data_IF_677675672123
#
_entry.id   IF_677675672123
#
_cell.length_a   1.000
_cell.length_b   1.000
_cell.length_c   1.000
_cell.angle_alpha   90.00
_cell.angle_beta   90.00
_cell.angle_gamma   90.00
#
_symmetry.space_group_name_H-M   'P 1'
#
loop_
_entity.id
_entity.type
_entity.pdbx_description
1 polymer ?
#
# COMPACT_ATOMS: atom_id res chain seq x y z
N UNK A 1 -18.34 -9.08 -16.94
CA UNK A 1 -18.27 -8.89 -15.85
C UNK A 1 -18.20 -7.51 -15.23
N UNK A 2 -19.02 -7.01 -14.99
CA UNK A 2 -18.05 -5.40 -14.36
C UNK A 2 -17.76 -5.39 -13.20
N UNK A 3 -16.72 -4.93 -12.62
CA UNK A 3 -16.58 -5.08 -11.35
C UNK A 3 -17.51 -3.85 -10.54
N UNK A 4 -18.70 -3.80 -9.95
CA UNK A 4 -19.58 -3.23 -9.14
C UNK A 4 -19.04 -2.82 -8.11
N UNK A 5 -17.63 -3.31 -7.36
CA UNK A 5 -16.76 -2.85 -5.68
C UNK A 5 -16.74 -1.48 -5.84
N UNK A 6 -16.46 -0.78 -6.72
CA UNK A 6 -16.34 0.53 -7.20
C UNK A 6 -17.18 1.81 -6.39
N UNK A 7 -18.51 1.45 -6.54
CA UNK A 7 -19.43 2.01 -6.35
C UNK A 7 -20.39 2.76 -5.59
N UNK A 8 -20.00 1.77 -4.23
CA UNK A 8 -20.48 1.77 -3.14
C UNK A 8 -19.51 2.23 -1.90
N UNK A 9 -18.28 2.57 -2.02
CA UNK A 9 -17.26 3.61 -1.26
C UNK A 9 -17.79 4.41 -0.29
N UNK A 10 -18.46 4.29 0.74
CA UNK A 10 -19.04 5.63 1.28
C UNK A 10 -17.70 6.32 1.76
N UNK A 11 -17.13 7.64 1.46
CA UNK A 11 -15.81 7.89 1.63
C UNK A 11 -15.89 9.12 2.91
N UNK A 12 -15.59 8.62 3.88
CA UNK A 12 -15.65 8.74 4.81
C UNK A 12 -14.38 9.63 5.62
N UNK A 13 -14.13 10.43 4.64
CA UNK A 13 -13.29 11.47 5.15
C UNK A 13 -13.35 12.06 6.88
N UNK A 14 -12.33 12.39 7.42
CA UNK A 14 -12.64 12.56 8.49
C UNK A 14 -12.98 14.32 8.49
N UNK A 15 -13.98 14.78 8.67
CA UNK A 15 -13.84 16.33 8.55
C UNK A 15 -13.08 17.03 8.84
N UNK A 16 -11.72 16.95 9.39
CA UNK A 16 -10.96 18.01 9.94
C UNK A 16 -10.06 17.75 8.73
N UNK A 17 -9.44 17.02 7.87
CA UNK A 17 -8.38 17.46 6.90
C UNK A 17 -8.75 17.65 5.81
N UNK A 18 -10.13 17.47 5.34
CA UNK A 18 -10.65 18.10 4.65
C UNK A 18 -10.53 19.84 3.62
N UNK A 19 -9.95 20.73 4.42
CA UNK A 19 -9.88 22.02 4.01
C UNK A 19 -8.39 21.70 3.69
N UNK A 20 -7.63 20.99 4.21
CA UNK A 20 -6.02 20.91 3.64
C UNK A 20 -6.47 20.32 2.27
N UNK A 21 -6.94 19.34 1.89
CA UNK A 21 -6.95 18.20 0.87
C UNK A 21 -7.33 19.45 -0.28
N UNK A 22 -8.66 20.08 -0.04
CA UNK A 22 -8.86 21.84 -1.04
C UNK A 22 -7.88 22.35 -1.45
N UNK A 23 -6.50 22.45 -0.43
CA UNK A 23 -5.74 23.89 -0.70
C UNK A 23 -4.84 22.92 -1.49
N UNK A 24 -4.52 21.86 -1.17
CA UNK A 24 -3.32 20.48 -2.12
C UNK A 24 -3.95 20.89 -3.65
N UNK A 25 -5.29 20.28 -3.59
CA UNK A 25 -5.63 20.30 -4.81
C UNK A 25 -6.14 21.41 -5.80
N UNK A 26 -5.92 22.76 -5.32
CA UNK A 26 -6.25 23.82 -6.01
C UNK A 26 -4.80 24.06 -6.10
N UNK A 27 -3.70 23.77 -5.80
CA UNK A 27 -2.29 23.76 -5.93
C UNK A 27 -1.83 23.26 -7.10
N UNK A 28 -2.82 22.39 -7.53
CA UNK A 28 -2.09 21.07 -8.79
C UNK A 28 -2.83 21.58 -9.61
N UNK A 29 -2.12 21.42 -11.29
CA UNK A 29 -2.66 21.95 -12.06
C UNK A 29 -2.37 20.23 -13.18
N UNK A 30 -3.70 20.36 -13.44
CA UNK A 30 -3.23 18.95 -14.63
C UNK A 30 -1.98 18.84 -15.74
N UNK A 31 -1.45 19.66 -16.01
CA UNK A 31 0.00 19.96 -16.62
C UNK A 31 0.74 18.85 -15.85
N UNK A 32 0.59 19.11 -14.59
CA UNK A 32 1.85 18.71 -13.12
C UNK A 32 1.87 17.77 -12.81
N UNK A 33 0.29 17.24 -13.33
CA UNK A 33 -0.09 15.42 -12.76
C UNK A 33 0.48 14.89 -14.29
N UNK A 34 0.21 15.12 -15.09
CA UNK A 34 0.89 14.47 -16.56
C UNK A 34 2.30 14.48 -16.40
N UNK A 35 3.50 15.94 -15.82
CA UNK A 35 4.89 15.59 -16.18
C UNK A 35 5.39 14.67 -14.89
N UNK A 36 4.50 14.68 -13.69
CA UNK A 36 4.88 13.77 -12.50
C UNK A 36 4.70 12.48 -12.90
N UNK A 37 3.71 12.47 -13.54
CA UNK A 37 3.13 10.51 -14.01
C UNK A 37 4.31 10.34 -14.87
N UNK A 38 4.91 11.06 -15.67
CA UNK A 38 6.15 11.06 -16.81
C UNK A 38 7.78 10.51 -15.88
N UNK A 39 7.44 11.34 -15.17
CA UNK A 39 8.86 10.99 -14.04
C UNK A 39 9.10 10.05 -13.42
N UNK A 40 7.87 9.56 -13.14
CA UNK A 40 6.97 8.60 -12.36
C UNK A 40 7.45 6.88 -12.75
N UNK A 41 7.09 7.32 -14.09
CA UNK A 41 7.10 6.25 -15.55
C UNK A 41 8.65 5.66 -15.20
N UNK A 42 9.36 7.15 -15.80
CA UNK A 42 10.83 6.36 -16.03
C UNK A 42 11.36 6.00 -14.44
N UNK A 43 11.34 7.10 -13.74
CA UNK A 43 12.06 6.87 -12.04
C UNK A 43 11.28 6.12 -11.14
N UNK A 44 10.75 5.02 -10.43
CA UNK A 44 9.65 4.92 -9.52
C UNK A 44 10.33 6.03 -8.21
N UNK A 45 11.35 5.67 -7.82
CA UNK A 45 11.96 6.36 -7.02
C UNK A 45 12.43 8.26 -7.50
N UNK A 46 11.85 8.65 -7.94
CA UNK A 46 11.61 9.86 -8.53
C UNK A 46 11.26 10.92 -7.31
N UNK A 47 11.81 12.05 -6.91
CA UNK A 47 11.30 12.60 -5.71
C UNK A 47 10.42 13.87 -6.28
N UNK A 48 9.60 14.25 -5.65
CA UNK A 48 8.94 15.83 -5.83
C UNK A 48 9.78 16.65 -5.73
N UNK A 49 10.29 17.83 -6.66
CA UNK A 49 11.05 18.87 -6.58
C UNK A 49 10.31 20.05 -7.03
N UNK A 50 9.20 20.11 -7.49
CA UNK A 50 8.18 21.26 -7.83
C UNK A 50 6.92 21.23 -6.85
N UNK A 51 6.42 22.83 -6.67
CA UNK A 51 5.66 22.58 -5.75
C UNK A 51 4.79 22.07 -5.69
N UNK A 52 4.80 22.00 -7.06
CA UNK A 52 2.76 20.92 -7.50
C UNK A 52 2.73 19.86 -7.91
N UNK A 53 4.41 19.54 -7.69
CA UNK A 53 4.40 17.78 -7.46
C UNK A 53 4.45 17.52 -5.92
N UNK A 54 4.78 18.37 -5.25
CA UNK A 54 5.02 17.83 -3.53
C UNK A 54 3.56 17.86 -3.36
N UNK A 55 2.69 19.04 -3.40
CA UNK A 55 1.15 19.27 -3.43
C UNK A 55 0.29 17.87 -3.49
N UNK A 56 1.07 17.20 -5.63
CA UNK A 56 0.54 15.95 -5.88
C UNK A 56 0.93 14.68 -5.15
N UNK A 57 1.86 14.72 -4.05
CA UNK A 57 2.59 13.60 -3.71
C UNK A 57 1.78 13.59 -1.82
N UNK A 58 1.69 14.91 -1.53
CA UNK A 58 0.90 15.25 -0.65
C UNK A 58 -0.79 14.25 -0.48
N UNK A 59 -0.83 15.02 -1.37
CA UNK A 59 -2.59 14.73 -1.94
C UNK A 59 -2.73 13.35 -1.84
N UNK A 60 -1.75 12.60 -2.64
CA UNK A 60 -1.81 10.81 -2.64
C UNK A 60 -1.72 10.30 -1.40
N UNK A 61 -0.83 10.67 -0.45
CA UNK A 61 -1.16 10.37 0.92
C UNK A 61 -2.55 9.76 1.81
N UNK A 62 -3.42 11.30 1.36
CA UNK A 62 -4.73 11.35 1.54
C UNK A 62 -5.57 10.51 1.02
N UNK A 63 -5.46 10.09 -0.15
CA UNK A 63 -6.11 9.50 -1.14
C UNK A 63 -5.79 7.83 -1.04
N UNK A 64 -4.66 7.61 -0.08
CA UNK A 64 -3.95 6.29 0.19
C UNK A 64 -4.82 5.96 1.18
N UNK A 65 -5.00 7.06 2.44
CA UNK A 65 -5.57 6.76 3.89
C UNK A 65 -7.10 6.30 3.65
N UNK A 66 -7.78 6.96 2.75
CA UNK A 66 -8.96 6.92 2.48
C UNK A 66 -9.07 5.72 1.83
N UNK A 67 -8.50 5.18 0.71
CA UNK A 67 -8.41 3.74 0.21
C UNK A 67 -7.88 2.97 1.49
N UNK A 68 -7.22 2.91 2.54
CA UNK A 68 -6.80 1.91 3.15
C UNK A 68 -8.30 0.80 3.72
N UNK A 69 -9.30 1.65 4.10
CA UNK A 69 -10.66 0.63 4.75
C UNK A 69 -11.20 -0.04 3.64
N UNK A 70 -11.00 0.28 1.73
CA UNK A 70 -11.67 -0.27 0.88
C UNK A 70 -11.24 -1.75 0.28
N UNK A 71 -12.14 -2.81 0.63
CA UNK A 71 -11.67 -4.77 0.52
C UNK A 71 -10.57 -4.55 -0.90
N UNK A 72 -9.05 -4.58 -1.00
CA UNK A 72 -8.76 -5.13 -1.92
C UNK A 72 -8.52 -3.38 -2.89
N UNK A 73 -7.71 -2.99 -2.08
CA UNK A 73 -7.32 -1.65 -2.86
C UNK A 73 -6.40 -1.58 -2.34
N UNK A 74 -5.04 -0.67 -3.04
CA UNK A 74 -3.74 -1.01 -2.99
C UNK A 74 -3.34 0.04 -1.52
N UNK A 75 -4.17 0.56 -1.19
CA UNK A 75 -4.12 1.01 0.06
C UNK A 75 -4.28 -0.14 1.20
N UNK A 76 -5.13 -1.02 1.46
CA UNK A 76 -5.45 -2.03 2.01
C UNK A 76 -3.98 -3.23 1.80
N UNK A 77 -3.87 -3.06 0.90
CA UNK A 77 -2.51 -4.04 0.73
C UNK A 77 -1.15 -3.44 1.57
N UNK A 78 -0.99 -1.82 0.92
CA UNK A 78 -0.11 -1.34 1.72
C UNK A 78 0.34 -1.07 3.14
N UNK A 79 -0.86 -0.89 4.20
CA UNK A 79 -1.34 -1.31 5.47
C UNK A 79 -0.90 -2.56 6.41
N UNK A 80 -1.96 -3.72 5.37
CA UNK A 80 -1.75 -5.02 5.45
C UNK A 80 0.26 -5.42 5.47
N UNK A 81 1.24 -4.67 4.35
CA UNK A 81 2.24 -5.08 4.41
C UNK A 81 2.73 -3.95 5.51
N UNK A 82 2.62 -3.36 5.94
CA UNK A 82 3.06 -2.36 6.78
C UNK A 82 2.68 -2.46 8.34
N UNK A 83 1.81 -3.17 8.04
CA UNK A 83 1.32 -4.08 10.12
C UNK A 83 2.46 -5.40 9.75
N UNK A 84 2.65 -6.09 8.99
CA UNK A 84 3.34 -7.39 8.96
C UNK A 84 4.80 -7.28 9.02
N UNK A 85 5.18 -5.57 8.80
CA UNK A 85 6.43 -5.21 8.88
C UNK A 85 6.40 -4.50 10.49
N UNK A 86 5.80 -3.77 11.17
CA UNK A 86 5.33 -3.52 12.09
C UNK A 86 5.32 -5.24 13.45
N UNK A 87 4.23 -6.11 12.88
CA UNK A 87 4.59 -7.08 13.91
C UNK A 87 5.98 -8.10 14.23
N UNK A 88 6.77 -8.44 12.71
CA UNK A 88 8.16 -8.91 12.90
C UNK A 88 8.84 -7.72 13.25
N UNK A 89 8.78 -6.69 13.43
CA UNK A 89 9.78 -5.65 14.02
C UNK A 89 9.44 -5.29 15.79
N UNK A 90 8.10 -5.41 16.21
CA UNK A 90 7.68 -5.61 17.48
C UNK A 90 7.89 -7.16 18.44
N UNK A 91 7.77 -7.78 17.86
CA UNK A 91 7.48 -9.07 18.03
C UNK A 91 8.30 -9.99 17.52
N UNK A 92 9.31 -9.99 17.07
CA UNK A 92 10.11 -11.17 15.88
C UNK A 92 9.62 -11.58 15.23
N UNK A 93 10.31 -12.35 14.55
CA UNK A 93 10.55 -13.47 12.85
C UNK A 93 9.65 -13.71 12.76
N UNK A 94 8.88 -13.55 11.57
CA UNK A 94 7.41 -14.51 10.95
C UNK A 94 7.59 -15.78 10.75
N UNK A 95 7.68 -16.68 11.99
CA UNK A 95 7.79 -18.28 12.27
C UNK A 95 8.14 -18.77 10.62
N UNK A 96 8.85 -18.88 10.07
CA UNK A 96 9.21 -19.75 8.98
C UNK A 96 8.73 -21.52 9.46
N UNK A 97 7.25 -21.72 8.78
CA UNK A 97 7.02 -22.79 9.29
C UNK A 97 7.43 -24.36 8.16
N UNK A 98 8.40 -24.75 8.02
CA UNK A 98 8.48 -25.56 7.52
C UNK A 98 8.50 -27.00 8.21
N UNK A 99 7.52 -27.44 7.02
CA UNK A 99 6.95 -28.94 7.53
C UNK A 99 7.64 -29.99 6.55
N UNK A 100 8.70 -30.49 7.20
CA UNK A 100 9.57 -31.53 6.63
C UNK A 100 8.92 -32.67 6.87
N UNK A 101 8.07 -33.03 5.90
CA UNK A 101 7.27 -34.25 5.93
C UNK A 101 8.32 -35.29 4.86
N UNK A 102 9.25 -36.07 5.93
CA UNK A 102 10.15 -36.80 5.30
C UNK A 102 9.59 -37.93 4.97
N UNK A 103 9.31 -38.46 3.52
CA UNK A 103 8.71 -39.53 2.97
C UNK A 103 10.03 -41.05 3.64
N UNK A 104 8.61 -42.19 4.18
CA UNK A 104 8.97 -42.55 5.07
C UNK A 104 10.43 -43.61 4.91
N UNK A 105 10.81 -43.76 3.72
CA UNK A 105 12.08 -44.00 3.30
C UNK A 105 13.11 -43.19 3.71
N UNK A 106 13.26 -42.31 4.36
CA UNK A 106 14.39 -41.35 4.89
C UNK A 106 14.11 -41.27 6.30
N UNK A 107 13.54 -41.34 7.06
CA UNK A 107 13.51 -41.13 8.50
C UNK A 107 13.94 -42.12 9.17
N UNK A 108 15.22 -41.76 9.96
CA UNK A 108 16.12 -42.38 10.59
C UNK A 108 15.48 -43.03 12.11
N UNK A 109 14.18 -43.04 12.22
CA UNK A 109 13.92 -43.54 12.98
C UNK A 109 13.49 -45.10 12.69
N UNK A 110 12.72 -45.35 11.23
CA UNK A 110 12.45 -46.56 10.60
C UNK A 110 13.73 -47.01 10.25
N UNK A 111 14.66 -46.66 10.07
CA UNK A 111 16.19 -47.58 9.65
C UNK A 111 16.54 -47.93 10.74
N UNK A 112 16.44 -47.70 12.26
CA UNK A 112 16.96 -47.91 13.44
C UNK A 112 15.90 -49.17 14.17
N UNK A 113 14.69 -49.58 13.17
CA UNK A 113 13.84 -50.57 13.70
C UNK A 113 13.90 -51.93 13.08
#
# INVERSE_FOLDING_TARGET
>A
MRRKSSINVRLGTQRAWFPKVRSLYQQITPAVIATYQDKLKKNPFAKAESEGEKAASELMQYVSYVSDHIPGSIGEIQKMRQEMFALTNCEGIPHIFLTLNPADSKNPIVQVL
#
